data_IF_015446541331
#
_entry.id   IF_015446541331
#
_cell.length_a   1.000
_cell.length_b   1.000
_cell.length_c   1.000
_cell.angle_alpha   90.00
_cell.angle_beta   90.00
_cell.angle_gamma   90.00
#
_symmetry.space_group_name_H-M   'P 1'
#
loop_
_entity.id
_entity.type
_entity.pdbx_description
1 polymer ?
#
# COMPACT_ATOMS: atom_id res chain seq x y z
N UNK A 1 -7.32 -2.14 3.97
CA UNK A 1 -7.47 -1.40 2.37
C UNK A 1 -6.38 -0.43 2.92
N UNK A 2 -5.91 0.20 2.19
CA UNK A 2 -4.81 1.43 1.98
C UNK A 2 -3.80 1.43 3.47
N UNK A 3 -3.39 -0.17 3.54
CA UNK A 3 -2.45 -0.09 4.36
C UNK A 3 -1.38 -1.46 4.49
N UNK A 4 -0.68 -1.82 4.99
CA UNK A 4 0.32 -2.76 5.17
C UNK A 4 1.29 -2.87 6.01
N UNK A 5 0.82 -4.31 6.99
CA UNK A 5 1.76 -4.30 8.25
C UNK A 5 2.43 -5.54 8.83
N UNK A 6 3.07 -5.48 9.60
CA UNK A 6 4.21 -6.76 9.51
C UNK A 6 3.56 -7.12 11.25
N UNK A 7 3.28 -8.15 11.38
CA UNK A 7 2.44 -8.91 12.76
C UNK A 7 3.74 -9.92 12.97
N UNK A 8 3.60 -10.52 14.05
CA UNK A 8 4.26 -11.71 14.83
C UNK A 8 3.31 -12.51 14.30
N UNK A 9 4.26 -13.59 13.50
CA UNK A 9 3.51 -15.20 12.99
C UNK A 9 3.07 -16.24 14.33
N UNK A 10 3.36 -15.68 15.35
CA UNK A 10 3.45 -16.39 17.08
C UNK A 10 1.66 -16.24 16.92
N UNK A 11 1.58 -15.02 17.13
CA UNK A 11 0.32 -14.08 17.27
C UNK A 11 0.36 -12.99 16.96
N UNK A 12 -0.74 -13.31 15.92
CA UNK A 12 -1.40 -12.01 14.86
C UNK A 12 -1.88 -11.05 15.31
N UNK A 13 -2.05 -11.04 16.72
CA UNK A 13 -2.65 -9.75 17.55
C UNK A 13 -1.81 -8.93 17.75
N UNK A 14 -0.45 -9.27 17.88
CA UNK A 14 1.21 -8.49 18.04
C UNK A 14 1.40 -8.07 16.61
N UNK A 15 1.02 -6.66 16.65
CA UNK A 15 1.65 -5.52 15.49
C UNK A 15 2.70 -4.84 15.92
N UNK A 16 4.10 -5.72 14.89
CA UNK A 16 4.67 -5.29 15.00
C UNK A 16 5.19 -3.39 14.18
N UNK A 17 4.34 -3.43 13.15
CA UNK A 17 4.82 -2.42 12.36
C UNK A 17 3.47 -1.96 11.53
N UNK A 18 3.32 -0.93 10.93
CA UNK A 18 2.12 -0.71 10.02
C UNK A 18 2.57 0.57 9.24
N UNK A 19 2.54 0.54 7.83
CA UNK A 19 2.50 1.62 7.05
C UNK A 19 0.83 2.01 6.09
N UNK A 20 0.45 2.80 6.23
CA UNK A 20 -0.77 3.76 5.66
C UNK A 20 -0.23 3.58 4.22
N UNK A 21 -1.09 3.74 2.88
CA UNK A 21 -0.55 4.13 1.90
C UNK A 21 -2.06 4.25 1.05
N UNK A 22 -2.92 5.14 1.32
CA UNK A 22 -3.91 5.59 1.42
C UNK A 22 -4.29 6.51 -0.04
N UNK A 23 -5.33 6.30 -1.09
CA UNK A 23 -5.33 7.06 -2.24
C UNK A 23 -4.88 8.95 -1.86
N UNK A 24 -4.64 9.68 -2.49
CA UNK A 24 -4.71 10.90 -2.63
C UNK A 24 -6.56 11.39 -2.81
N UNK A 25 -7.03 12.53 -2.46
CA UNK A 25 -8.07 12.95 -2.64
C UNK A 25 -8.66 13.34 -4.15
N UNK A 26 -7.28 14.03 -4.58
CA UNK A 26 -7.82 13.90 -6.25
C UNK A 26 -7.73 12.60 -6.58
N UNK A 27 -7.15 11.85 -6.35
CA UNK A 27 -7.15 10.69 -7.11
C UNK A 27 -8.11 9.55 -6.74
N UNK A 28 -8.82 9.75 -5.72
CA UNK A 28 -10.38 9.66 -5.45
C UNK A 28 -11.40 10.27 -5.93
N UNK A 29 -11.14 11.22 -5.94
CA UNK A 29 -12.40 12.70 -6.85
C UNK A 29 -12.35 11.89 -8.37
N UNK A 30 -11.04 11.48 -8.80
CA UNK A 30 -10.95 11.56 -10.25
C UNK A 30 -11.56 10.10 -10.85
N UNK A 31 -11.24 9.00 -9.31
CA UNK A 31 -11.97 7.41 -9.96
C UNK A 31 -13.04 7.72 -9.33
N UNK A 32 -14.20 8.77 -8.75
CA UNK A 32 -15.91 8.84 -8.33
C UNK A 32 -16.35 9.66 -9.58
N UNK A 33 -15.64 10.81 -10.36
CA UNK A 33 -15.77 11.66 -10.96
C UNK A 33 -15.98 10.25 -12.72
N UNK A 34 -15.50 9.03 -12.73
CA UNK A 34 -15.77 7.49 -13.57
C UNK A 34 -16.67 7.09 -13.38
N UNK A 35 -17.85 7.54 -11.91
CA UNK A 35 -18.90 6.74 -11.88
C UNK A 35 -18.69 5.42 -10.74
N UNK A 36 -17.56 5.39 -10.01
CA UNK A 36 -16.99 4.31 -9.44
C UNK A 36 -17.72 4.89 -7.76
N UNK A 37 -17.79 4.35 -6.98
CA UNK A 37 -17.89 4.15 -5.36
C UNK A 37 -16.83 4.89 -5.05
N UNK A 38 -16.48 6.06 -3.96
CA UNK A 38 -15.71 6.49 -3.49
C UNK A 38 -15.09 6.05 -2.43
N UNK A 39 -15.99 5.34 -1.55
CA UNK A 39 -16.10 4.71 0.03
C UNK A 39 -15.12 3.77 -0.65
N UNK A 40 -15.80 2.31 -1.58
CA UNK A 40 -15.40 0.86 -1.74
C UNK A 40 -14.67 1.45 -2.51
N UNK A 41 -15.00 1.63 -4.11
CA UNK A 41 -14.10 1.29 -5.25
C UNK A 41 -12.82 1.97 -5.27
N UNK A 42 -13.20 3.04 -4.93
CA UNK A 42 -11.92 4.16 -4.89
C UNK A 42 -11.00 4.41 -4.10
N UNK A 43 -10.27 3.07 -3.58
CA UNK A 43 -9.44 3.22 -2.51
C UNK A 43 -8.29 2.40 -2.91
N UNK A 44 -7.18 2.60 -2.11
CA UNK A 44 -5.92 1.92 -2.41
C UNK A 44 -6.35 0.35 -1.80
N UNK A 45 -6.48 -0.80 -3.02
CA UNK A 45 -6.07 -1.98 -2.62
C UNK A 45 -4.66 -2.74 -2.80
N UNK A 46 -4.14 -3.41 -1.97
CA UNK A 46 -2.79 -4.14 -2.51
C UNK A 46 -3.02 -5.69 -2.87
N UNK A 47 -2.69 -5.80 -3.89
CA UNK A 47 -3.12 -7.01 -4.66
C UNK A 47 -1.50 -7.82 -4.76
N UNK A 48 -0.30 -6.99 -4.62
CA UNK A 48 0.42 -7.34 -4.56
C UNK A 48 2.04 -7.24 -3.53
N UNK A 49 2.61 -8.52 -3.49
CA UNK A 49 3.38 -8.26 -2.13
C UNK A 49 4.52 -9.38 -1.91
N UNK A 50 5.64 -9.13 -3.04
CA UNK A 50 6.46 -9.68 -3.22
C UNK A 50 8.09 -9.60 -2.51
N UNK A 51 8.78 -10.75 -1.99
CA UNK A 51 9.73 -10.48 -1.55
C UNK A 51 10.68 -10.53 -2.43
N UNK A 52 11.22 -9.41 -2.77
CA UNK A 52 12.47 -9.39 -3.25
C UNK A 52 14.09 -9.78 -3.43
N UNK A 53 14.18 -9.39 -1.64
CA UNK A 53 15.16 -10.35 -1.36
C UNK A 53 15.16 -9.93 0.17
N UNK A 54 15.73 -10.39 1.31
CA UNK A 54 15.24 -10.42 3.06
C UNK A 54 14.81 -9.13 3.55
N UNK A 55 15.18 -8.43 3.22
CA UNK A 55 14.80 -6.69 3.80
C UNK A 55 13.49 -5.86 2.54
N UNK A 56 13.65 -6.15 1.73
CA UNK A 56 12.67 -5.57 0.40
C UNK A 56 11.97 -6.27 0.26
N UNK A 57 10.47 -5.64 -0.33
CA UNK A 57 9.51 -6.10 -0.75
C UNK A 57 9.00 -5.16 -1.64
N UNK A 58 8.44 -5.89 -2.80
CA UNK A 58 8.10 -5.29 -3.79
C UNK A 58 6.55 -5.37 -3.72
N UNK A 59 5.86 -3.69 -3.70
CA UNK A 59 4.22 -3.64 -3.41
C UNK A 59 3.61 -3.08 -4.60
N UNK A 60 2.36 -3.10 -5.02
CA UNK A 60 1.54 -2.85 -5.65
C UNK A 60 -0.26 -2.70 -5.37
N UNK A 61 -0.72 -1.66 -5.86
CA UNK A 61 -2.13 -1.58 -4.96
C UNK A 61 -3.00 -0.51 -5.96
N UNK A 62 -4.33 -1.19 -6.39
CA UNK A 62 -5.19 -0.28 -7.10
C UNK A 62 -5.11 1.34 -7.17
N UNK A 63 -4.74 1.91 -6.00
CA UNK A 63 -4.89 3.18 -6.24
C UNK A 63 -5.99 4.17 -6.70
N UNK A 64 -7.03 3.74 -6.32
CA UNK A 64 -8.47 4.49 -7.12
C UNK A 64 -8.11 3.97 -8.63
N UNK A 65 -8.66 2.59 -9.38
CA UNK A 65 -8.31 2.41 -10.61
C UNK A 65 -7.04 3.23 -11.32
N UNK A 66 -5.81 3.29 -10.80
CA UNK A 66 -4.40 4.06 -11.27
C UNK A 66 -3.71 3.10 -10.92
N UNK A 67 -3.40 2.15 -11.30
CA UNK A 67 -2.03 0.95 -10.01
C UNK A 67 -1.23 1.80 -9.96
N UNK A 68 -0.28 1.81 -8.38
CA UNK A 68 1.09 2.26 -8.58
C UNK A 68 1.84 1.18 -7.89
N UNK A 69 2.92 1.16 -8.08
CA UNK A 69 4.12 0.01 -6.78
C UNK A 69 4.97 1.15 -6.69
N UNK A 70 5.35 0.10 -5.36
CA UNK A 70 7.00 1.04 -4.72
C UNK A 70 7.33 -0.57 -4.18
N UNK A 71 8.69 -0.15 -3.79
CA UNK A 71 9.53 -0.89 -2.83
C UNK A 71 9.43 -0.44 -0.94
N UNK A 72 9.25 -1.21 -0.44
CA UNK A 72 8.95 -1.15 0.72
C UNK A 72 10.04 -2.38 1.43
N UNK A 73 10.65 -1.71 2.65
CA UNK A 73 11.99 -2.18 3.46
C UNK A 73 11.05 -2.95 4.58
N UNK A 74 11.78 -3.83 5.41
CA UNK A 74 11.66 -4.29 6.82
C UNK A 74 13.01 -4.81 7.18
N UNK A 75 13.21 -3.69 8.46
CA UNK A 75 14.15 -3.92 9.03
C UNK A 75 13.64 -3.66 10.39
N UNK A 76 14.50 -4.57 10.98
CA UNK A 76 14.21 -4.93 12.64
C UNK A 76 12.45 -4.76 12.87
N UNK A 77 11.89 -5.31 12.31
CA UNK A 77 10.26 -5.19 12.21
C UNK A 77 9.30 -4.10 11.63
N UNK A 78 10.20 -3.14 11.31
CA UNK A 78 10.15 -1.75 10.62
C UNK A 78 9.69 -1.77 9.55
N UNK A 79 8.18 -1.50 8.90
CA UNK A 79 8.09 -1.04 7.19
C UNK A 79 8.23 0.59 7.17
N UNK A 80 8.58 0.35 5.47
CA UNK A 80 9.03 1.44 5.10
C UNK A 80 8.90 1.52 3.83
N UNK A 81 7.94 2.51 3.35
CA UNK A 81 7.56 2.35 2.15
C UNK A 81 8.81 3.39 1.60
N UNK A 82 9.30 3.22 0.30
CA UNK A 82 10.77 4.31 -0.37
C UNK A 82 10.10 5.57 -1.02
N UNK A 83 8.82 5.06 -1.18
CA UNK A 83 8.22 6.52 -2.06
C UNK A 83 8.93 6.43 -3.73
N UNK A 84 7.99 6.87 -4.44
CA UNK A 84 8.26 6.74 -5.73
C UNK A 84 9.48 7.90 -5.92
N UNK A 85 10.57 7.38 -6.73
CA UNK A 85 11.56 8.56 -7.64
C UNK A 85 10.69 8.72 -8.74
N UNK A 86 10.10 9.77 -9.06
CA UNK A 86 9.25 10.08 -9.95
C UNK A 86 7.48 10.13 -9.68
N UNK A 87 7.48 11.04 -9.38
CA UNK A 87 6.31 12.07 -9.98
C UNK A 87 7.11 13.28 -11.34
N UNK A 88 6.46 13.25 -12.32
CA UNK A 88 6.53 13.97 -13.29
C UNK A 88 5.82 13.35 -14.09
#
# INVERSE_FOLDING_TARGET
RGAIYALDISNISDKKSAVYWPVTEEKQRECANKGKDPEVECRNYIRTLHSVNDTTIYVCGTYAFSPICDYMMLVNGQLTLKGRQGEG
#
